data_IF_435521497268
#
_entry.id   IF_435521497268
#
_cell.length_a   1.000
_cell.length_b   1.000
_cell.length_c   1.000
_cell.angle_alpha   90.00
_cell.angle_beta   90.00
_cell.angle_gamma   90.00
#
_symmetry.space_group_name_H-M   'P 1'
#
loop_
_entity.id
_entity.type
_entity.pdbx_description
1 polymer ?
#
# COMPACT_ATOMS: atom_id res chain seq x y z
N UNK A 1 78.71 45.34 -3.66
CA UNK A 1 78.08 45.29 -3.06
C UNK A 1 76.67 45.89 -3.63
N UNK A 2 75.53 44.55 -4.26
CA UNK A 2 74.43 45.27 -4.40
C UNK A 2 73.36 43.71 -4.52
N UNK A 3 73.13 43.05 -3.06
CA UNK A 3 72.31 42.16 -3.18
C UNK A 3 71.82 42.28 -1.85
N UNK A 4 70.85 43.14 -1.53
CA UNK A 4 70.09 43.43 -0.68
C UNK A 4 68.74 43.16 -0.21
N UNK A 5 68.62 44.63 -1.53
CA UNK A 5 66.85 45.29 -1.07
C UNK A 5 65.60 44.15 -1.71
N UNK A 6 65.92 43.26 -3.06
CA UNK A 6 65.36 42.53 -3.20
C UNK A 6 64.79 41.59 -2.65
N UNK A 7 65.22 40.80 -1.87
CA UNK A 7 65.00 39.69 -0.46
C UNK A 7 64.33 40.06 -0.13
N UNK A 8 64.03 41.07 0.60
CA UNK A 8 62.86 41.52 1.51
C UNK A 8 61.77 41.94 1.00
N UNK A 9 61.77 42.17 -0.07
CA UNK A 9 59.99 42.80 -1.02
C UNK A 9 59.36 41.59 -1.39
N UNK A 10 60.26 40.69 -1.19
CA UNK A 10 59.78 39.27 -2.14
C UNK A 10 59.16 38.66 -0.67
N UNK A 11 60.04 38.79 0.27
CA UNK A 11 59.53 38.31 1.73
C UNK A 11 58.17 39.10 2.10
N UNK A 12 57.80 40.03 1.85
CA UNK A 12 56.81 40.91 2.53
C UNK A 12 55.73 40.56 1.59
N UNK A 13 55.61 40.38 0.30
CA UNK A 13 54.83 39.95 -0.86
C UNK A 13 54.19 38.33 -0.28
N UNK A 14 55.27 37.64 0.14
CA UNK A 14 55.27 36.48 0.63
C UNK A 14 53.92 36.29 1.87
N UNK A 15 54.52 36.91 2.44
CA UNK A 15 53.86 37.23 4.12
C UNK A 15 52.10 37.34 3.87
N UNK A 16 52.52 38.44 3.03
CA UNK A 16 50.82 39.18 2.66
C UNK A 16 49.81 37.68 1.61
N UNK A 17 50.91 37.54 1.07
CA UNK A 17 49.81 36.62 0.47
C UNK A 17 49.37 35.42 1.40
N UNK A 18 50.22 35.11 1.76
CA UNK A 18 49.72 34.00 3.07
C UNK A 18 48.63 34.51 3.90
N UNK A 19 48.90 35.87 3.84
CA UNK A 19 47.38 36.14 4.87
C UNK A 19 46.10 36.52 4.45
N UNK A 20 46.36 36.40 3.42
CA UNK A 20 44.99 36.47 2.34
C UNK A 20 44.47 35.00 2.20
N UNK A 21 45.33 34.07 2.05
CA UNK A 21 44.81 32.71 1.52
C UNK A 21 44.01 32.79 2.69
N UNK A 22 45.02 32.71 3.88
CA UNK A 22 44.60 32.27 5.09
C UNK A 22 43.22 32.41 5.44
N UNK A 23 43.18 34.08 5.35
CA UNK A 23 41.92 34.57 5.37
C UNK A 23 40.41 33.73 4.89
N UNK A 24 40.42 34.33 3.26
CA UNK A 24 39.60 33.28 2.54
C UNK A 24 39.10 31.79 2.84
N UNK A 25 40.27 31.51 3.49
CA UNK A 25 40.15 29.76 4.05
C UNK A 25 39.09 29.66 5.15
N UNK A 26 39.83 30.54 5.88
CA UNK A 26 39.08 30.54 7.49
C UNK A 26 37.30 31.00 7.02
N UNK A 27 37.16 31.89 6.16
CA UNK A 27 35.94 32.21 5.84
C UNK A 27 35.38 31.64 4.99
N UNK A 28 35.86 30.57 4.11
CA UNK A 28 35.28 29.41 3.09
C UNK A 28 35.06 28.41 4.64
N UNK A 29 35.74 28.30 5.50
CA UNK A 29 34.99 27.26 6.11
C UNK A 29 34.25 27.43 7.09
N UNK A 30 33.93 28.73 7.80
CA UNK A 30 32.95 29.20 8.58
C UNK A 30 31.61 29.06 7.65
N UNK A 31 31.77 30.01 6.64
CA UNK A 31 30.30 29.79 5.58
C UNK A 31 30.03 28.42 5.17
N UNK A 32 30.69 27.29 4.82
CA UNK A 32 30.25 25.82 4.53
C UNK A 32 29.98 25.53 5.64
N UNK A 33 30.89 25.75 7.21
CA UNK A 33 30.01 25.38 8.36
C UNK A 33 28.74 26.04 8.68
N UNK A 34 28.16 26.78 8.55
CA UNK A 34 27.10 27.48 8.94
C UNK A 34 26.33 26.77 8.07
N UNK A 35 26.35 26.75 6.54
CA UNK A 35 26.02 25.54 5.65
C UNK A 35 25.12 24.40 6.37
N UNK A 36 26.19 23.83 6.82
CA UNK A 36 25.82 22.23 7.18
C UNK A 36 25.15 22.31 8.36
N UNK A 37 25.58 23.20 9.23
CA UNK A 37 25.09 23.58 10.19
C UNK A 37 23.54 24.08 10.34
N UNK A 38 23.32 25.21 9.32
CA UNK A 38 21.91 25.51 8.63
C UNK A 38 21.49 24.67 8.34
N UNK A 39 21.75 23.35 7.66
CA UNK A 39 21.08 22.69 6.97
C UNK A 39 20.54 21.40 7.93
N UNK A 40 21.50 21.10 9.17
CA UNK A 40 21.09 19.85 9.81
C UNK A 40 20.07 20.79 11.08
N UNK A 41 20.39 21.82 11.25
CA UNK A 41 19.72 22.36 12.06
C UNK A 41 18.15 22.83 11.81
N UNK A 42 17.64 23.07 10.12
CA UNK A 42 16.71 23.47 9.96
C UNK A 42 15.85 21.61 9.83
N UNK A 43 16.78 20.91 9.37
CA UNK A 43 16.17 19.50 9.33
C UNK A 43 15.74 18.50 10.90
N UNK A 44 16.44 18.92 11.84
CA UNK A 44 16.12 18.47 12.87
C UNK A 44 14.89 19.12 13.83
N UNK A 45 14.89 20.60 13.54
CA UNK A 45 13.60 21.02 13.45
C UNK A 45 12.50 20.86 12.52
N UNK A 46 12.61 20.78 11.68
CA UNK A 46 11.40 19.97 11.32
C UNK A 46 10.94 18.67 11.49
N UNK A 47 12.04 17.89 11.74
CA UNK A 47 11.90 16.36 12.10
C UNK A 47 10.80 16.33 13.72
N UNK A 48 11.42 17.36 14.56
CA UNK A 48 11.45 17.40 15.84
C UNK A 48 9.80 17.91 15.60
N UNK A 49 9.43 19.25 15.21
CA UNK A 49 8.39 19.97 14.89
C UNK A 49 7.37 18.68 14.46
N UNK A 50 7.64 17.85 13.44
CA UNK A 50 6.68 17.09 12.86
C UNK A 50 6.77 16.03 13.78
N UNK A 51 7.72 15.70 14.58
CA UNK A 51 6.88 14.84 15.95
C UNK A 51 6.14 14.88 17.04
N UNK A 52 6.57 16.01 16.83
CA UNK A 52 5.59 17.14 17.91
C UNK A 52 4.54 16.79 17.93
N UNK A 53 3.68 16.98 16.23
CA UNK A 53 2.62 16.81 15.97
C UNK A 53 1.94 15.09 15.58
N UNK A 54 2.80 14.63 15.85
CA UNK A 54 2.61 12.78 15.68
C UNK A 54 2.16 12.96 17.28
N UNK A 55 2.49 13.29 18.61
CA UNK A 55 2.89 13.06 20.17
C UNK A 55 1.24 12.89 20.38
N UNK A 56 0.32 14.15 19.59
CA UNK A 56 -1.16 14.49 19.73
C UNK A 56 -2.65 13.76 19.16
N UNK A 57 -1.84 12.83 18.02
CA UNK A 57 -2.87 12.49 16.78
C UNK A 57 -2.55 10.87 17.22
N UNK A 58 -4.01 10.17 17.90
CA UNK A 58 -3.48 9.12 17.68
C UNK A 58 -3.93 7.99 16.88
N UNK A 59 -4.46 8.68 15.36
CA UNK A 59 -3.92 8.22 13.91
C UNK A 59 -2.90 8.65 13.47
N UNK A 60 -2.10 9.49 13.92
CA UNK A 60 -1.01 9.49 13.55
C UNK A 60 -0.17 8.42 12.76
N UNK A 61 0.12 8.23 11.46
CA UNK A 61 0.78 6.85 11.15
C UNK A 61 -0.10 5.45 10.64
N UNK A 62 -1.48 6.13 10.76
CA UNK A 62 -2.59 5.14 10.67
C UNK A 62 -3.90 5.52 9.85
N UNK A 63 -3.44 6.75 9.53
CA UNK A 63 -4.68 6.86 8.46
C UNK A 63 -4.79 6.32 6.76
N UNK A 64 -5.84 6.01 7.16
CA UNK A 64 -6.22 5.27 5.95
C UNK A 64 -7.30 5.98 4.53
N UNK A 65 -7.09 5.97 3.55
CA UNK A 65 -8.26 6.23 2.51
C UNK A 65 -8.80 5.07 1.80
N UNK A 66 -9.44 5.12 1.43
CA UNK A 66 -10.58 4.09 0.90
C UNK A 66 -10.72 4.22 -0.84
N UNK A 67 -10.24 4.14 -1.68
CA UNK A 67 -10.56 3.93 -2.96
C UNK A 67 -12.12 4.10 -3.49
N UNK A 68 -12.44 4.97 -4.38
CA UNK A 68 -13.81 4.76 -4.87
C UNK A 68 -13.74 3.96 -5.78
N UNK A 69 -13.69 3.03 -5.98
CA UNK A 69 -13.82 2.45 -7.36
C UNK A 69 -15.23 2.10 -7.92
N UNK A 70 -15.03 2.31 -9.48
CA UNK A 70 -16.43 1.78 -10.02
C UNK A 70 -17.36 0.47 -9.59
N UNK A 71 -18.33 0.46 -9.00
CA UNK A 71 -19.00 -0.91 -8.52
C UNK A 71 -18.80 -1.86 -8.90
N UNK A 72 -18.67 -1.91 -10.71
CA UNK A 72 -18.39 -3.78 -10.97
C UNK A 72 -17.08 -4.08 -10.33
N UNK A 73 -16.51 -3.60 -9.48
CA UNK A 73 -15.33 -4.13 -8.85
C UNK A 73 -15.58 -4.31 -7.81
N UNK A 74 -16.47 -4.46 -7.25
CA UNK A 74 -17.22 -4.56 -5.74
C UNK A 74 -19.20 -5.00 -5.96
N UNK A 75 -19.46 -3.53 -5.34
CA UNK A 75 -20.71 -3.78 -4.96
C UNK A 75 -21.71 -4.55 -6.13
N UNK A 76 -21.50 -4.49 -7.16
CA UNK A 76 -22.18 -5.59 -8.62
C UNK A 76 -22.12 -6.62 -8.30
N UNK A 77 -21.28 -7.17 -7.60
CA UNK A 77 -20.60 -8.33 -7.50
C UNK A 77 -21.44 -9.08 -6.41
N UNK A 78 -21.98 -8.69 -5.48
CA UNK A 78 -22.90 -8.68 -4.52
C UNK A 78 -24.23 -8.85 -5.25
N UNK A 79 -24.86 -8.67 -5.90
CA UNK A 79 -26.10 -7.65 -7.06
C UNK A 79 -26.27 -9.46 -7.63
N UNK A 80 -25.21 -9.96 -7.91
CA UNK A 80 -25.41 -11.37 -8.83
C UNK A 80 -24.24 -12.57 -8.18
N UNK A 81 -24.58 -12.64 -6.86
CA UNK A 81 -24.15 -13.31 -5.68
C UNK A 81 -24.48 -14.47 -6.12
N UNK A 82 -25.14 -14.85 -6.94
CA UNK A 82 -25.77 -16.19 -7.79
C UNK A 82 -24.63 -16.50 -8.46
N UNK A 83 -24.24 -16.15 -9.51
CA UNK A 83 -22.78 -16.26 -10.18
C UNK A 83 -21.52 -15.91 -9.94
N UNK A 84 -21.33 -16.06 -8.58
CA UNK A 84 -20.16 -15.85 -8.01
C UNK A 84 -19.23 -17.51 -7.76
N UNK A 85 -20.01 -18.63 -8.20
CA UNK A 85 -19.30 -19.61 -8.20
C UNK A 85 -19.86 -20.42 -9.13
N UNK A 86 -19.41 -21.42 -9.47
CA UNK A 86 -19.30 -22.56 -10.61
C UNK A 86 -19.84 -23.51 -9.93
N UNK A 87 -19.19 -24.35 -8.61
CA UNK A 87 -19.31 -25.52 -8.49
C UNK A 87 -19.97 -25.11 -7.05
N UNK A 88 -20.24 -24.25 -6.19
CA UNK A 88 -20.78 -23.70 -5.23
C UNK A 88 -22.31 -23.10 -5.48
N UNK A 89 -23.05 -23.80 -4.94
CA UNK A 89 -24.79 -23.07 -5.35
C UNK A 89 -24.59 -21.91 -4.71
N UNK A 90 -24.42 -21.04 -4.85
CA UNK A 90 -25.34 -19.39 -4.66
C UNK A 90 -24.31 -18.66 -3.62
N UNK A 91 -23.31 -18.28 -3.80
CA UNK A 91 -22.71 -17.56 -2.66
C UNK A 91 -23.18 -16.51 -2.20
N UNK A 92 -24.97 -16.10 -2.07
CA UNK A 92 -25.47 -14.82 -1.72
C UNK A 92 -25.83 -15.65 -0.19
N UNK A 93 -25.69 -16.86 0.19
CA UNK A 93 -26.34 -17.02 2.14
C UNK A 93 -24.86 -16.42 2.52
N UNK A 94 -23.57 -16.89 1.83
CA UNK A 94 -22.45 -16.23 2.58
C UNK A 94 -21.93 -14.46 2.78
N UNK A 95 -22.71 -13.85 1.84
CA UNK A 95 -23.06 -12.70 1.55
C UNK A 95 -23.46 -11.98 2.70
N UNK A 96 -24.52 -12.18 3.44
CA UNK A 96 -25.17 -11.95 4.15
C UNK A 96 -24.56 -11.30 5.87
N UNK A 97 -25.14 -10.21 6.24
CA UNK A 97 -24.35 -10.00 7.66
C UNK A 97 -22.80 -9.31 7.43
N UNK A 98 -22.89 -8.32 6.23
CA UNK A 98 -21.35 -8.18 6.24
C UNK A 98 -20.39 -8.93 5.76
N UNK A 99 -20.59 -9.83 5.00
CA UNK A 99 -19.82 -11.28 4.71
C UNK A 99 -19.87 -12.38 5.36
N UNK A 100 -20.42 -12.18 6.90
CA UNK A 100 -19.75 -13.13 8.13
C UNK A 100 -20.93 -14.44 7.95
N UNK A 101 -21.65 -14.18 6.73
CA UNK A 101 -22.91 -15.43 6.75
C UNK A 101 -24.27 -15.41 7.57
N UNK A 102 -25.14 -16.38 7.63
CA UNK A 102 -26.17 -16.65 8.78
C UNK A 102 -25.20 -17.10 9.85
N UNK A 103 -26.00 -16.38 11.01
CA UNK A 103 -25.55 -17.05 12.50
C UNK A 103 -25.68 -18.67 12.53
N UNK A 104 -24.40 -19.47 13.05
CA UNK A 104 -25.01 -20.94 13.53
C UNK A 104 -25.64 -20.82 14.64
N UNK A 105 -26.30 -22.27 14.16
CA UNK A 105 -27.49 -22.69 14.85
C UNK A 105 -27.25 -22.47 16.26
N UNK A 106 -27.99 -22.28 17.32
CA UNK A 106 -28.04 -21.92 18.71
C UNK A 106 -27.73 -23.56 19.89
N UNK A 107 -27.80 -24.61 19.13
CA UNK A 107 -28.00 -25.77 19.66
C UNK A 107 -27.17 -26.82 20.39
N UNK A 108 -25.75 -25.54 20.66
CA UNK A 108 -24.53 -26.17 21.01
C UNK A 108 -24.54 -25.27 22.39
N UNK A 109 -24.44 -25.35 23.78
CA UNK A 109 -23.98 -25.07 24.97
C UNK A 109 -22.98 -24.32 24.57
N UNK A 110 -22.02 -24.45 23.63
CA UNK A 110 -20.67 -24.12 23.38
C UNK A 110 -20.07 -22.66 22.70
N UNK A 111 -21.06 -22.18 22.31
CA UNK A 111 -21.65 -21.06 21.90
C UNK A 111 -22.16 -20.23 22.17
N UNK A 112 -21.78 -18.81 22.59
CA UNK A 112 -22.96 -17.44 22.83
C UNK A 112 -23.81 -17.33 21.77
N UNK A 113 -25.13 -16.93 21.87
CA UNK A 113 -26.34 -16.68 20.84
C UNK A 113 -25.61 -15.12 19.99
N UNK A 114 -26.09 -15.62 18.68
CA UNK A 114 -25.01 -14.68 17.87
C UNK A 114 -23.58 -14.43 17.87
N UNK A 115 -22.67 -15.20 18.74
CA UNK A 115 -21.12 -14.84 18.34
C UNK A 115 -20.55 -15.96 17.46
N UNK A 116 -21.12 -16.51 16.79
CA UNK A 116 -20.32 -17.76 15.91
C UNK A 116 -21.43 -17.13 14.22
N UNK A 117 -20.80 -17.22 13.07
CA UNK A 117 -21.42 -17.21 11.80
C UNK A 117 -21.00 -18.37 11.11
N UNK A 118 -21.98 -18.88 9.95
CA UNK A 118 -21.31 -19.93 9.35
C UNK A 118 -20.60 -18.77 7.63
N UNK A 119 -19.32 -18.45 8.01
CA UNK A 119 -18.59 -17.29 7.10
C UNK A 119 -18.01 -18.64 6.31
N UNK A 120 -17.93 -18.02 5.05
CA UNK A 120 -17.18 -18.30 4.35
C UNK A 120 -16.02 -17.73 3.46
N UNK A 121 -14.91 -18.79 3.45
CA UNK A 121 -13.51 -18.25 3.37
C UNK A 121 -13.29 -17.09 1.72
N UNK A 122 -14.46 -17.09 0.75
CA UNK A 122 -14.36 -15.71 -0.23
C UNK A 122 -15.30 -14.82 0.02
N UNK A 123 -15.97 -14.80 1.08
CA UNK A 123 -16.06 -13.22 1.89
C UNK A 123 -15.42 -12.30 2.52
N UNK A 124 -13.84 -12.83 2.13
CA UNK A 124 -12.97 -12.10 3.09
C UNK A 124 -12.49 -10.37 2.88
N UNK A 125 -13.18 -10.36 1.34
CA UNK A 125 -13.10 -8.63 0.71
C UNK A 125 -14.03 -7.84 1.55
N UNK A 126 -15.35 -8.79 1.95
CA UNK A 126 -16.83 -8.21 1.96
C UNK A 126 -16.28 -7.52 3.68
N UNK A 127 -16.04 -8.48 4.41
CA UNK A 127 -16.17 -8.46 5.87
C UNK A 127 -14.80 -7.58 6.03
N UNK A 128 -13.84 -7.52 4.99
CA UNK A 128 -12.85 -6.27 5.22
C UNK A 128 -13.12 -4.98 5.03
N UNK A 129 -13.74 -4.76 3.80
CA UNK A 129 -14.24 -3.62 3.56
C UNK A 129 -15.38 -3.26 4.80
N UNK A 130 -15.84 -4.15 4.90
CA UNK A 130 -17.38 -3.33 5.70
C UNK A 130 -16.82 -3.49 7.25
N UNK A 131 -15.79 -3.85 8.00
CA UNK A 131 -14.89 -2.90 9.15
C UNK A 131 -13.91 -1.71 8.52
N UNK A 132 -13.63 -1.87 7.71
CA UNK A 132 -12.63 -0.79 7.15
C UNK A 132 -13.40 0.60 7.16
N UNK A 133 -14.89 0.22 6.64
CA UNK A 133 -15.77 1.70 6.93
C UNK A 133 -16.33 2.24 8.13
N UNK A 134 -15.78 1.26 9.44
CA UNK A 134 -15.91 1.42 10.48
C UNK A 134 -14.78 2.15 11.17
N UNK A 135 -13.35 1.94 10.79
CA UNK A 135 -12.11 2.41 11.09
C UNK A 135 -11.97 3.52 11.58
N UNK A 136 -11.32 4.06 12.50
CA UNK A 136 -11.42 5.35 13.15
C UNK A 136 -10.34 6.20 12.69
N UNK A 137 -9.47 5.89 11.87
CA UNK A 137 -8.23 6.77 10.96
C UNK A 137 -8.99 6.45 9.60
N UNK A 138 -9.64 6.84 9.31
CA UNK A 138 -10.52 6.81 7.64
C UNK A 138 -10.17 8.65 7.49
N UNK A 139 -9.78 9.12 6.28
CA UNK A 139 -9.52 9.88 5.82
C UNK A 139 -10.30 10.12 4.45
N UNK A 140 -10.77 11.65 4.18
CA UNK A 140 -11.42 11.69 3.02
C UNK A 140 -10.16 12.70 1.97
N UNK A 141 -8.84 13.28 2.52
CA UNK A 141 -7.98 13.80 1.99
C UNK A 141 -6.59 12.61 2.13
N UNK A 142 -6.21 12.04 0.45
CA UNK A 142 -5.36 10.99 0.15
C UNK A 142 -3.98 11.72 0.66
N UNK A 143 -3.85 12.74 0.50
CA UNK A 143 -2.41 13.43 0.80
C UNK A 143 -2.25 12.99 2.20
N UNK A 144 -3.26 13.26 2.80
CA UNK A 144 -3.03 12.87 4.70
C UNK A 144 -2.84 11.80 4.94
N UNK A 145 -3.08 10.45 3.84
CA UNK A 145 -3.21 8.98 4.40
C UNK A 145 -1.85 8.39 4.21
N UNK A 146 -1.41 7.55 5.09
CA UNK A 146 -0.33 6.47 5.57
C UNK A 146 -0.33 5.35 4.60
N UNK A 147 -1.58 4.21 4.49
CA UNK A 147 -2.29 4.01 3.47
C UNK A 147 -3.04 3.95 2.62
N UNK A 148 -3.37 3.19 1.37
CA UNK A 148 -4.76 3.48 0.53
C UNK A 148 -5.28 2.24 0.28
N UNK A 149 -6.61 2.16 0.66
CA UNK A 149 -7.11 0.52 0.42
C UNK A 149 -8.37 0.94 -0.88
N UNK A 150 -7.78 -0.77 -1.73
CA UNK A 150 -8.41 -0.48 -2.83
C UNK A 150 -9.01 -1.70 -2.45
N UNK A 151 -10.63 -1.65 -2.27
CA UNK A 151 -11.73 -2.36 -1.89
C UNK A 151 -12.42 -3.56 -3.02
N UNK A 152 -11.29 -3.87 -3.96
CA UNK A 152 -11.85 -4.91 -5.06
C UNK A 152 -11.79 -6.30 -4.16
N UNK A 153 -12.86 -6.82 -4.71
CA UNK A 153 -13.53 -8.37 -4.51
C UNK A 153 -13.13 -9.50 -5.18
N UNK A 154 -11.87 -9.11 -5.30
CA UNK A 154 -10.77 -9.95 -6.08
C UNK A 154 -11.11 -11.61 -6.00
N UNK A 155 -12.04 -12.35 -4.89
CA UNK A 155 -12.38 -13.66 -4.48
C UNK A 155 -13.15 -14.04 -5.57
N UNK A 156 -14.34 -13.22 -4.97
CA UNK A 156 -15.78 -13.61 -5.67
C UNK A 156 -15.29 -13.04 -7.21
N UNK A 157 -14.78 -12.46 -7.76
CA UNK A 157 -14.38 -12.10 -9.26
C UNK A 157 -14.02 -12.90 -9.94
N UNK A 158 -12.85 -13.76 -9.20
CA UNK A 158 -11.93 -14.66 -9.28
C UNK A 158 -13.56 -16.18 -9.67
N UNK A 159 -13.95 -16.10 -8.43
CA UNK A 159 -14.57 -17.59 -8.01
C UNK A 159 -16.31 -17.63 -9.29
N UNK A 160 -16.45 -15.87 -10.46
CA UNK A 160 -17.21 -16.44 -11.35
C UNK A 160 -16.12 -16.79 -12.70
N UNK A 161 -15.19 -16.41 -12.87
CA UNK A 161 -14.29 -16.15 -13.96
C UNK A 161 -13.14 -17.67 -14.36
N UNK A 162 -12.89 -17.94 -13.13
CA UNK A 162 -11.92 -18.85 -13.03
C UNK A 162 -11.54 -19.96 -14.01
N UNK A 163 -13.27 -20.67 -13.79
CA UNK A 163 -12.89 -21.59 -14.79
C UNK A 163 -13.46 -21.66 -16.01
N UNK A 164 -13.48 -20.47 -16.54
CA UNK A 164 -13.81 -20.21 -17.94
C UNK A 164 -12.57 -20.65 -18.38
N UNK A 165 -12.99 -21.42 -20.07
CA UNK A 165 -11.69 -21.68 -20.66
C UNK A 165 -10.61 -20.70 -21.21
N UNK A 166 -11.14 -19.33 -21.31
CA UNK A 166 -10.74 -17.92 -21.94
C UNK A 166 -10.01 -17.22 -20.92
N UNK A 167 -9.20 -17.28 -21.05
CA UNK A 167 -7.73 -16.75 -20.17
C UNK A 167 -8.34 -14.73 -20.11
N UNK A 168 -8.67 -14.06 -21.15
CA UNK A 168 -8.80 -12.69 -21.69
C UNK A 168 -10.09 -12.51 -20.56
N UNK A 169 -11.08 -13.91 -20.37
CA UNK A 169 -12.47 -13.12 -19.51
C UNK A 169 -11.52 -13.08 -17.88
N UNK A 170 -10.82 -14.24 -17.97
CA UNK A 170 -10.40 -14.59 -16.49
C UNK A 170 -9.35 -12.98 -15.85
N UNK A 171 -9.19 -12.44 -17.31
CA UNK A 171 -8.16 -11.58 -16.57
C UNK A 171 -8.44 -10.28 -16.99
N UNK A 172 -10.04 -10.30 -17.62
CA UNK A 172 -10.29 -8.90 -17.82
C UNK A 172 -10.18 -7.51 -16.16
N UNK A 173 -11.55 -8.26 -15.53
CA UNK A 173 -11.26 -7.29 -14.36
C UNK A 173 -10.26 -7.13 -13.83
N UNK A 174 -9.27 -7.78 -13.53
CA UNK A 174 -7.73 -7.54 -12.83
C UNK A 174 -7.02 -6.33 -13.66
N UNK A 175 -7.17 -6.43 -14.85
CA UNK A 175 -6.49 -5.36 -15.98
C UNK A 175 -6.86 -4.20 -15.36
N UNK A 176 -8.47 -4.51 -16.25
CA UNK A 176 -9.42 -2.98 -15.80
C UNK A 176 -9.18 -2.35 -14.66
N UNK A 177 -8.78 -2.87 -13.58
CA UNK A 177 -8.54 -2.58 -12.06
C UNK A 177 -7.01 -1.38 -11.99
N UNK A 178 -6.32 -2.45 -12.47
CA UNK A 178 -5.06 -1.56 -12.50
C UNK A 178 -4.68 -0.40 -13.51
N UNK A 179 -5.69 -0.33 -14.67
CA UNK A 179 -5.85 0.71 -15.30
C UNK A 179 -6.77 1.77 -14.93
N UNK A 180 -7.84 1.29 -14.09
CA UNK A 180 -8.42 2.44 -13.43
C UNK A 180 -7.41 3.01 -12.07
N UNK A 181 -6.94 2.24 -11.09
CA UNK A 181 -6.30 3.18 -10.40
C UNK A 181 -5.00 3.68 -10.73
N UNK A 182 -4.19 3.06 -11.50
CA UNK A 182 -2.79 4.07 -11.79
C UNK A 182 -3.18 5.02 -12.55
N UNK A 183 -4.49 5.52 -13.39
CA UNK A 183 -4.64 6.58 -13.64
C UNK A 183 -5.35 7.69 -12.84
N UNK A 184 -5.60 7.13 -11.41
CA UNK A 184 -5.83 8.12 -10.38
C UNK A 184 -4.54 9.11 -9.80
N UNK A 185 -5.08 10.02 -9.22
CA UNK A 185 -4.05 10.88 -8.43
C UNK A 185 -2.97 10.14 -7.73
N UNK A 186 -3.57 9.65 -6.58
CA UNK A 186 -3.51 9.07 -5.61
C UNK A 186 -2.20 8.03 -5.97
N UNK A 187 -2.31 7.51 -7.18
CA UNK A 187 -1.16 6.50 -7.93
C UNK A 187 0.19 7.52 -7.64
N UNK A 188 0.45 8.45 -8.28
CA UNK A 188 1.60 8.95 -8.38
C UNK A 188 2.32 9.67 -7.39
N UNK A 189 1.93 9.68 -6.12
CA UNK A 189 2.36 10.09 -4.98
C UNK A 189 4.10 9.03 -4.65
N UNK A 190 3.37 7.95 -4.56
CA UNK A 190 4.15 6.68 -4.15
C UNK A 190 4.42 5.64 -5.48
N UNK A 191 3.76 5.73 -6.18
CA UNK A 191 3.60 4.70 -7.68
C UNK A 191 3.31 3.52 -7.70
N UNK A 192 2.09 3.61 -6.21
CA UNK A 192 1.35 2.25 -5.76
C UNK A 192 1.57 1.72 -4.58
N UNK A 193 3.05 1.64 -4.44
CA UNK A 193 3.84 0.93 -3.30
C UNK A 193 3.06 1.66 -1.54
N UNK A 194 2.30 2.71 -1.38
CA UNK A 194 1.12 2.85 -0.81
C UNK A 194 0.09 2.47 -0.67
N UNK A 195 -0.15 1.62 -1.90
CA UNK A 195 -1.91 0.86 -2.10
C UNK A 195 -1.70 -0.50 -1.50
N UNK A 196 -3.03 -1.24 -0.75
CA UNK A 196 -2.78 -2.30 -0.53
C UNK A 196 -4.21 -2.84 -0.91
N UNK A 197 -4.52 -4.29 -1.35
CA UNK A 197 -5.82 -4.68 -1.37
C UNK A 197 -6.01 -5.95 -0.65
N UNK A 198 -6.96 -7.05 -0.38
CA UNK A 198 -7.21 -7.93 0.45
C UNK A 198 -8.21 -8.80 -0.52
N UNK A 199 -7.34 -10.14 -0.89
CA UNK A 199 -8.23 -11.24 -1.77
C UNK A 199 -8.26 -12.57 -0.59
N UNK A 200 -9.65 -12.95 -0.96
CA UNK A 200 -10.08 -14.20 -0.23
C UNK A 200 -9.91 -15.27 -0.46
N UNK A 201 -8.68 -15.50 -1.51
CA UNK A 201 -8.72 -16.43 -1.70
C UNK A 201 -6.79 -16.71 -1.92
N UNK A 202 -6.27 -17.93 -2.01
CA UNK A 202 -5.04 -18.33 -1.83
C UNK A 202 -4.67 -17.76 -3.48
N UNK A 203 -2.83 -17.11 -3.09
CA UNK A 203 -2.03 -16.31 -4.05
C UNK A 203 -2.01 -17.23 -5.28
N UNK A 204 -2.35 -18.50 -5.61
CA UNK A 204 -1.68 -19.00 -6.79
C UNK A 204 -3.18 -19.28 -7.97
N UNK A 205 -4.21 -18.56 -7.17
CA UNK A 205 -5.46 -18.21 -8.10
C UNK A 205 -5.50 -17.05 -9.24
N UNK A 206 -4.20 -16.45 -8.70
CA UNK A 206 -3.65 -14.90 -8.86
C UNK A 206 -2.47 -14.74 -9.67
N UNK A 207 -1.22 -15.85 -9.74
CA UNK A 207 -0.34 -16.00 -10.44
C UNK A 207 -0.48 -16.55 -11.71
N UNK A 208 -1.24 -16.81 -12.55
CA UNK A 208 -0.80 -17.28 -13.67
C UNK A 208 0.76 -15.92 -14.65
N UNK A 209 0.65 -16.85 -14.82
CA UNK A 209 2.79 -16.66 -15.59
C UNK A 209 2.63 -16.42 -17.05
N UNK A 210 1.99 -17.52 -17.64
CA UNK A 210 2.22 -18.08 -18.87
C UNK A 210 0.50 -17.88 -19.64
N UNK A 211 0.67 -17.48 -20.72
CA UNK A 211 -0.32 -16.69 -21.58
C UNK A 211 -1.10 -17.72 -22.46
N UNK A 212 -1.66 -19.04 -21.61
CA UNK A 212 -2.27 -19.96 -22.45
C UNK A 212 -3.24 -20.29 -21.71
N UNK A 213 -4.56 -20.95 -22.31
CA UNK A 213 -5.48 -21.08 -21.64
C UNK A 213 -5.81 -22.20 -21.14
N UNK A 214 -5.00 -23.27 -20.83
CA UNK A 214 -4.59 -24.06 -20.21
C UNK A 214 -4.24 -24.28 -18.37
N UNK A 215 -3.74 -22.80 -18.53
CA UNK A 215 -3.05 -22.78 -17.05
C UNK A 215 -4.29 -21.60 -16.05
N UNK A 216 -3.91 -22.63 -15.05
CA UNK A 216 -4.85 -22.16 -13.99
C UNK A 216 -4.48 -20.53 -13.78
N UNK A 217 -5.54 -19.80 -13.13
CA UNK A 217 -5.70 -18.45 -12.60
C UNK A 217 -5.58 -17.48 -13.34
N UNK A 218 -6.27 -16.22 -13.05
CA UNK A 218 -5.80 -14.63 -13.29
C UNK A 218 -4.40 -14.36 -13.42
N UNK A 219 -4.21 -13.39 -13.71
CA UNK A 219 -2.58 -13.24 -13.81
C UNK A 219 -2.37 -11.39 -12.92
N UNK A 220 -3.45 -11.11 -11.81
CA UNK A 220 -3.44 -10.06 -10.87
C UNK A 220 -2.38 -9.92 -10.16
N UNK A 221 -1.56 -10.57 -10.04
CA UNK A 221 -0.34 -10.06 -9.12
C UNK A 221 0.47 -10.46 -9.74
N UNK A 222 0.27 -10.91 -11.23
CA UNK A 222 1.74 -10.68 -12.08
C UNK A 222 1.52 -9.36 -12.69
N UNK A 223 0.45 -8.35 -12.72
CA UNK A 223 0.09 -7.54 -13.94
C UNK A 223 1.46 -6.55 -13.03
N UNK A 224 2.26 -5.51 -13.75
CA UNK A 224 3.18 -4.45 -13.25
C UNK A 224 2.59 -3.65 -12.52
N UNK A 225 1.90 -3.13 -12.85
CA UNK A 225 1.11 -2.34 -11.48
C UNK A 225 0.40 -2.96 -10.20
N UNK A 226 0.76 -4.45 -10.49
CA UNK A 226 0.22 -4.49 -9.03
C UNK A 226 1.52 -5.61 -8.72
N UNK A 227 2.50 -5.77 -9.18
CA UNK A 227 4.21 -5.71 -8.62
C UNK A 227 4.46 -4.59 -7.35
N UNK A 228 3.75 -3.56 -7.65
CA UNK A 228 3.92 -2.59 -7.03
C UNK A 228 2.83 -2.12 -5.67
N UNK A 229 1.64 -2.51 -5.46
CA UNK A 229 0.81 -3.13 -4.84
C UNK A 229 1.36 -3.91 -3.66
N UNK A 230 0.76 -3.49 -1.96
CA UNK A 230 0.58 -4.86 -1.50
C UNK A 230 -0.63 -5.75 -1.72
N UNK A 231 -0.57 -6.87 -1.41
CA UNK A 231 -2.15 -8.21 -1.40
C UNK A 231 -1.78 -8.83 -0.34
N UNK A 232 -2.99 -8.81 0.14
CA UNK A 232 -3.16 -9.36 1.88
C UNK A 232 -4.18 -10.69 1.12
N UNK A 233 -3.36 -11.80 1.49
CA UNK A 233 -4.38 -13.13 0.96
C UNK A 233 -4.35 -14.00 2.01
N UNK A 234 -5.44 -15.06 1.73
CA UNK A 234 -5.34 -16.38 2.47
C UNK A 234 -4.16 -17.08 3.04
N UNK A 235 -3.20 -17.33 2.08
CA UNK A 235 -1.59 -17.75 1.68
C UNK A 235 -0.91 -17.08 1.13
N UNK A 236 0.43 -16.73 2.18
CA UNK A 236 1.40 -16.03 1.81
C UNK A 236 2.49 -16.81 1.25
N UNK A 237 2.96 -16.76 -0.40
CA UNK A 237 4.11 -17.23 -0.94
C UNK A 237 5.65 -16.78 0.53
N UNK A 238 6.45 -17.56 0.27
CA UNK A 238 7.92 -16.88 0.61
C UNK A 238 8.81 -16.65 -0.27
N UNK A 239 8.37 -16.21 -1.35
CA UNK A 239 9.40 -16.13 -2.70
C UNK A 239 8.70 -14.20 -3.07
N UNK A 240 7.93 -13.72 -2.62
CA UNK A 240 7.83 -12.60 -3.24
C UNK A 240 7.34 -11.55 -1.75
N UNK A 241 8.01 -10.54 -1.85
CA UNK A 241 8.27 -9.56 -0.84
C UNK A 241 6.63 -8.62 -0.48
N UNK A 242 6.00 -9.07 -1.57
CA UNK A 242 4.95 -7.73 -1.58
C UNK A 242 2.90 -8.70 -1.10
N UNK A 243 3.60 -9.83 -0.38
CA UNK A 243 2.82 -10.58 -0.09
C UNK A 243 2.78 -10.65 1.47
N UNK A 244 1.39 -10.73 1.98
CA UNK A 244 1.10 -11.09 3.45
C UNK A 244 0.02 -11.92 3.57
N UNK A 245 -0.35 -12.93 4.63
CA UNK A 245 -1.34 -13.72 5.61
C UNK A 245 -2.16 -13.28 5.88
N UNK A 246 -3.54 -12.91 5.44
CA UNK A 246 -4.89 -12.23 6.20
C UNK A 246 -5.79 -13.53 6.83
N UNK A 247 -5.22 -13.11 8.52
CA UNK A 247 -6.34 -13.94 8.99
C UNK A 247 -7.66 -13.12 9.48
N UNK A 248 -8.96 -13.62 9.35
CA UNK A 248 -9.96 -12.70 10.10
C UNK A 248 -10.61 -13.43 10.89
N UNK A 249 -10.54 -13.05 12.41
CA UNK A 249 -10.94 -13.97 13.54
C UNK A 249 -12.27 -13.01 13.60
N UNK A 250 -13.53 -14.16 13.85
CA UNK A 250 -14.37 -13.52 14.46
C UNK A 250 -14.41 -13.17 16.13
N UNK A 251 -14.52 -12.05 16.58
CA UNK A 251 -14.68 -11.66 17.88
C UNK A 251 -15.77 -11.66 18.54
#
# INVERSE_FOLDING_TARGET
>A
MKKTKASSNNQHRLRLLFLIVASFLVCFIALYGCYVYGLAGFSYLSASAYLGSFKNDACAGKYIFVHQLPPKFNFDLLRRCETLSYHMKDMCVYLQNDGFGPPMAENSSIFEAGSWFATDQFSLEVIFHSRMKRYECLTNDSSSADALYVPFYAALEAGRNLESQNTTVRDKAPMELMDYISSQKEWSAMEGRDHFLVAGRIAWDFRRSIDDDTYWGNKLMNLPQSEQITMLTIESTTYHENEAGAICEQK
#
